data_IF_368416367517
#
_entry.id   IF_368416367517
#
_cell.length_a   1.000
_cell.length_b   1.000
_cell.length_c   1.000
_cell.angle_alpha   90.00
_cell.angle_beta   90.00
_cell.angle_gamma   90.00
#
_symmetry.space_group_name_H-M   'P 1'
#
loop_
_entity.id
_entity.type
_entity.pdbx_description
1 polymer ?
#
# COMPACT_ATOMS: atom_id res chain seq x y z
N UNK A 1 29.80 2.83 -11.27
CA UNK A 1 28.05 1.87 -11.28
C UNK A 1 27.36 3.39 -10.47
N UNK A 2 26.69 4.27 -11.07
CA UNK A 2 25.82 5.17 -10.05
C UNK A 2 24.75 4.50 -9.06
N UNK A 3 25.32 4.44 -7.82
CA UNK A 3 24.45 3.84 -7.15
C UNK A 3 23.33 4.89 -7.00
N UNK A 4 21.94 4.00 -6.92
CA UNK A 4 20.51 4.32 -7.16
C UNK A 4 20.75 5.09 -5.47
N UNK A 5 19.99 6.82 -5.79
CA UNK A 5 19.83 7.13 -4.04
C UNK A 5 18.51 7.52 -4.30
N UNK A 6 17.88 6.26 -3.13
CA UNK A 6 16.36 6.50 -2.88
C UNK A 6 16.61 7.51 -1.39
N UNK A 7 15.25 8.39 -1.57
CA UNK A 7 14.91 9.45 -1.01
C UNK A 7 13.41 9.17 -0.50
N UNK A 8 12.93 9.28 0.82
CA UNK A 8 11.54 8.91 1.42
C UNK A 8 11.22 10.10 0.36
N UNK A 9 9.61 9.39 0.19
CA UNK A 9 9.09 10.66 -0.42
C UNK A 9 7.88 10.47 0.36
N UNK A 10 6.63 9.56 0.20
CA UNK A 10 5.48 9.83 0.90
C UNK A 10 5.36 8.17 1.60
N UNK A 11 4.99 8.64 2.66
CA UNK A 11 3.76 7.10 3.44
C UNK A 11 2.35 7.22 3.19
N UNK A 12 1.76 6.50 2.51
CA UNK A 12 0.50 6.19 2.26
C UNK A 12 -0.12 5.37 3.61
N UNK A 13 -1.19 6.14 3.92
CA UNK A 13 -2.48 5.56 5.25
C UNK A 13 -3.40 4.83 4.13
N UNK A 14 -4.00 3.73 4.50
CA UNK A 14 -4.59 2.73 4.05
C UNK A 14 -5.82 2.84 5.10
N UNK A 15 -6.64 3.20 5.34
CA UNK A 15 -7.57 2.70 6.61
C UNK A 15 -8.79 2.30 6.22
N UNK A 16 -9.45 0.89 6.66
CA UNK A 16 -10.87 0.02 6.75
C UNK A 16 -10.88 -0.42 7.68
N UNK A 17 -12.48 -0.68 8.00
CA UNK A 17 -13.30 -1.63 9.06
C UNK A 17 -12.46 -1.19 10.26
N UNK A 18 -11.73 0.16 10.48
CA UNK A 18 -10.87 0.25 12.15
C UNK A 18 -9.28 -0.36 11.79
N UNK A 19 -9.00 -1.18 10.66
CA UNK A 19 -7.67 -0.90 10.58
C UNK A 19 -7.05 0.01 9.80
N UNK A 20 -5.77 -0.19 9.99
CA UNK A 20 -4.51 1.05 9.31
C UNK A 20 -3.32 0.07 8.44
N UNK A 21 -3.35 -0.02 7.42
CA UNK A 21 -2.47 0.11 6.36
C UNK A 21 -1.25 0.90 6.45
N UNK A 22 -0.26 0.91 5.73
CA UNK A 22 0.83 2.09 5.37
C UNK A 22 1.77 0.78 4.45
N UNK A 23 1.86 2.03 3.09
CA UNK A 23 2.80 1.80 2.13
C UNK A 23 4.23 3.31 2.07
N UNK A 24 5.35 2.87 2.10
CA UNK A 24 6.14 3.65 1.99
C UNK A 24 7.24 3.75 0.69
N UNK A 25 6.71 4.79 0.00
CA UNK A 25 7.27 5.32 -1.17
C UNK A 25 8.57 6.06 -1.14
N UNK A 26 9.48 5.59 -1.87
CA UNK A 26 11.04 5.90 -2.01
C UNK A 26 11.21 6.57 -3.41
N UNK A 27 12.03 7.75 -4.04
CA UNK A 27 11.70 8.38 -5.27
C UNK A 27 13.28 8.24 -5.21
N UNK A 28 13.86 7.32 -6.49
CA UNK A 28 15.31 7.77 -7.23
C UNK A 28 15.55 9.64 -7.12
N UNK A 29 16.28 10.05 -6.77
CA UNK A 29 16.47 11.54 -7.14
C UNK A 29 17.33 11.31 -8.53
N UNK A 30 17.67 10.30 -9.41
CA UNK A 30 18.62 10.41 -10.52
C UNK A 30 17.59 10.14 -11.75
N UNK A 31 16.35 8.97 -11.61
CA UNK A 31 15.12 9.06 -12.42
C UNK A 31 13.86 9.57 -12.01
N UNK A 32 13.55 9.88 -11.08
CA UNK A 32 12.55 10.39 -10.37
C UNK A 32 11.46 9.68 -10.41
N UNK A 33 11.62 8.29 -10.35
CA UNK A 33 10.73 7.22 -10.54
C UNK A 33 10.39 6.34 -8.72
N UNK A 34 9.38 6.52 -9.14
CA UNK A 34 8.78 5.80 -7.37
C UNK A 34 9.14 4.27 -7.06
N UNK A 35 9.18 3.79 -6.27
CA UNK A 35 9.92 2.50 -5.24
C UNK A 35 9.13 2.45 -4.27
N UNK A 36 8.66 1.10 -4.34
CA UNK A 36 7.52 0.35 -2.60
C UNK A 36 9.28 -0.20 -2.47
N UNK A 37 8.79 -0.02 -0.85
CA UNK A 37 9.70 -0.89 0.14
C UNK A 37 9.13 -1.08 1.51
N UNK A 38 8.92 -2.46 1.51
CA UNK A 38 8.57 -3.09 2.94
C UNK A 38 9.67 -2.80 4.17
N UNK A 39 11.00 -3.28 3.77
CA UNK A 39 11.78 -3.15 4.33
C UNK A 39 12.35 -1.48 4.22
N UNK A 40 12.26 -0.68 5.40
CA UNK A 40 12.71 0.79 5.40
C UNK A 40 14.25 1.07 5.35
N UNK A 41 15.01 -0.04 5.75
CA UNK A 41 16.80 0.04 6.07
C UNK A 41 17.10 -0.64 4.81
N UNK A 42 16.54 -1.75 4.30
CA UNK A 42 17.34 -1.95 3.09
C UNK A 42 16.80 -1.54 1.53
N UNK A 43 17.07 -0.30 1.43
CA UNK A 43 16.24 0.32 -0.05
C UNK A 43 16.71 -0.33 -1.29
N UNK A 44 17.44 -1.90 -1.12
CA UNK A 44 17.88 -2.63 -2.36
C UNK A 44 16.67 -3.59 -2.49
N UNK A 45 15.44 -4.13 -1.36
CA UNK A 45 14.26 -4.27 -1.66
C UNK A 45 13.26 -3.68 -2.06
N UNK A 46 13.45 -2.52 -2.74
CA UNK A 46 12.54 -1.62 -3.37
C UNK A 46 12.05 -1.82 -4.62
N UNK A 47 10.62 -2.48 -4.76
CA UNK A 47 9.98 -2.50 -6.23
C UNK A 47 9.82 -1.37 -6.78
N UNK A 48 10.26 -1.16 -8.11
CA UNK A 48 10.07 0.27 -8.56
C UNK A 48 8.31 0.33 -9.07
N UNK A 49 7.95 1.13 -9.17
CA UNK A 49 6.69 1.59 -9.79
C UNK A 49 6.66 2.21 -10.73
N UNK A 50 5.57 2.12 -11.67
CA UNK A 50 5.48 2.56 -13.33
C UNK A 50 5.01 3.84 -13.01
N UNK A 51 5.00 4.54 -12.23
CA UNK A 51 4.75 6.44 -12.30
C UNK A 51 5.74 6.92 -11.22
N UNK A 52 6.00 8.58 -11.91
CA UNK A 52 6.67 8.85 -11.10
C UNK A 52 6.70 9.64 -9.80
N UNK A 53 7.34 9.94 -8.80
CA UNK A 53 7.22 10.50 -7.76
C UNK A 53 7.14 12.45 -8.43
N UNK A 54 6.42 13.23 -7.08
CA UNK A 54 6.33 14.33 -7.15
C UNK A 54 7.01 14.91 -6.85
N UNK A 55 7.87 14.90 -6.36
CA UNK A 55 9.18 15.87 -5.99
C UNK A 55 9.06 16.79 -4.88
N UNK A 56 7.82 16.45 -4.63
CA UNK A 56 7.89 17.33 -2.84
C UNK A 56 8.47 16.72 -1.50
N UNK A 57 8.25 17.57 -0.73
CA UNK A 57 9.18 17.25 0.78
C UNK A 57 8.23 16.23 1.29
N UNK A 58 9.21 14.99 1.67
CA UNK A 58 8.54 13.86 2.52
C UNK A 58 7.04 14.26 3.40
N UNK A 59 6.11 13.69 3.16
CA UNK A 59 4.68 13.97 3.25
C UNK A 59 4.11 12.40 4.00
N UNK A 60 2.81 12.91 4.49
CA UNK A 60 2.01 11.65 4.79
C UNK A 60 0.50 11.85 4.14
N UNK A 61 0.33 10.44 3.41
CA UNK A 61 -0.80 11.20 2.38
C UNK A 61 -2.09 10.28 2.99
N UNK A 62 -3.35 10.44 3.52
CA UNK A 62 -4.14 9.40 3.26
C UNK A 62 -5.11 8.96 2.16
N UNK A 63 -4.62 7.95 1.81
CA UNK A 63 -5.80 7.53 0.76
C UNK A 63 -7.10 6.94 0.82
N UNK A 64 -7.30 7.61 -0.43
CA UNK A 64 -9.18 7.64 -0.35
C UNK A 64 -9.60 6.65 -1.29
N UNK A 65 -10.69 5.84 -0.41
CA UNK A 65 -11.47 4.35 -0.57
C UNK A 65 -12.27 5.08 -1.10
N UNK A 66 -12.39 4.53 -2.71
CA UNK A 66 -13.23 5.05 -3.88
C UNK A 66 -14.36 3.41 -3.59
N UNK A 67 -14.38 2.20 -4.03
CA UNK A 67 -15.03 1.15 -3.77
C UNK A 67 -14.18 0.16 -3.07
N UNK A 68 -15.37 -0.71 -2.38
CA UNK A 68 -15.15 -1.90 -2.42
C UNK A 68 -16.15 -3.03 -2.49
N UNK A 69 -15.69 -4.17 -2.74
CA UNK A 69 -16.80 -5.54 -3.55
C UNK A 69 -16.05 -6.70 -2.56
N UNK A 70 -16.77 -7.03 -1.43
CA UNK A 70 -16.52 -8.85 -1.09
C UNK A 70 -16.59 -9.48 -2.47
N UNK A 71 -15.13 -10.47 -2.40
CA UNK A 71 -14.41 -11.21 -3.33
C UNK A 71 -14.83 -12.47 -3.19
N UNK A 72 -14.67 -13.22 -1.65
CA UNK A 72 -15.47 -14.84 -1.41
C UNK A 72 -15.32 -14.65 0.04
N UNK A 73 -16.21 -15.26 0.69
CA UNK A 73 -16.47 -15.63 2.33
C UNK A 73 -15.54 -17.36 1.74
N UNK A 74 -14.76 -17.21 3.07
CA UNK A 74 -14.10 -18.42 3.23
C UNK A 74 -14.93 -19.09 4.14
N UNK A 75 -15.42 -20.61 3.79
CA UNK A 75 -16.47 -21.48 4.04
C UNK A 75 -15.92 -22.43 5.29
N UNK A 76 -14.32 -22.11 5.52
CA UNK A 76 -13.96 -23.43 6.68
C UNK A 76 -14.04 -23.00 8.15
N UNK A 77 -13.97 -23.98 9.22
CA UNK A 77 -13.76 -24.20 10.46
C UNK A 77 -13.46 -22.62 11.13
N UNK A 78 -12.45 -21.73 10.63
CA UNK A 78 -11.85 -20.29 10.45
C UNK A 78 -12.39 -19.14 10.16
N UNK A 79 -13.60 -19.24 9.09
CA UNK A 79 -14.29 -18.88 8.42
C UNK A 79 -13.46 -17.33 7.79
N UNK A 80 -13.93 -16.97 7.43
CA UNK A 80 -13.69 -15.24 7.00
C UNK A 80 -13.73 -14.34 5.74
N UNK A 81 -14.19 -13.44 5.27
CA UNK A 81 -14.15 -12.34 4.18
C UNK A 81 -12.94 -11.81 3.42
N UNK A 82 -13.04 -11.70 2.48
CA UNK A 82 -12.30 -11.00 1.61
C UNK A 82 -12.54 -9.95 0.59
N UNK A 83 -11.82 -8.97 1.31
CA UNK A 83 -12.69 -7.55 0.60
C UNK A 83 -11.74 -7.07 -0.28
N UNK A 84 -12.18 -7.17 -1.67
CA UNK A 84 -11.37 -6.00 -2.60
C UNK A 84 -11.63 -4.36 -2.27
N UNK A 85 -10.41 -4.06 -2.06
CA UNK A 85 -10.50 -2.28 -2.24
C UNK A 85 -9.36 -1.83 -3.21
N UNK A 86 -10.31 -0.34 -3.24
CA UNK A 86 -9.99 0.20 -4.64
C UNK A 86 -9.88 1.81 -3.97
N UNK A 87 -8.25 2.00 -3.85
CA UNK A 87 -8.08 3.25 -3.20
C UNK A 87 -7.52 4.27 -4.62
N UNK A 88 -8.15 5.91 -3.74
CA UNK A 88 -7.42 6.91 -4.75
C UNK A 88 -6.15 7.69 -4.13
N UNK A 89 -5.13 7.43 -4.90
CA UNK A 89 -3.60 8.49 -4.14
C UNK A 89 -3.83 9.85 -4.93
N UNK A 90 -4.17 11.29 -3.73
CA UNK A 90 -4.60 12.30 -4.84
C UNK A 90 -3.41 12.70 -5.30
N UNK A 91 -1.93 12.73 -5.02
CA UNK A 91 -0.71 13.69 -5.10
C UNK A 91 -0.41 12.96 -6.37
N UNK A 92 -0.66 11.89 -7.27
CA UNK A 92 -0.11 11.36 -8.39
C UNK A 92 -1.23 10.93 -9.58
N UNK A 93 -2.53 11.21 -9.23
CA UNK A 93 -4.22 11.11 -9.52
C UNK A 93 -3.72 9.14 -10.08
N UNK A 94 -3.75 8.24 -9.21
CA UNK A 94 -3.75 6.53 -9.13
C UNK A 94 -4.59 5.75 -8.86
N UNK A 95 -5.29 5.32 -9.23
CA UNK A 95 -5.65 4.53 -8.11
C UNK A 95 -4.78 3.02 -7.89
N UNK A 96 -4.68 2.62 -6.86
CA UNK A 96 -4.40 0.86 -6.17
C UNK A 96 -5.31 0.54 -5.45
N UNK A 97 -4.72 -0.95 -5.82
CA UNK A 97 -5.84 -1.80 -5.03
C UNK A 97 -4.91 -2.57 -3.73
N UNK A 98 -5.75 -2.83 -2.60
CA UNK A 98 -5.60 -3.21 -1.20
C UNK A 98 -6.37 -4.86 -1.70
N UNK A 99 -6.19 -5.79 -0.87
CA UNK A 99 -6.96 -6.89 -0.11
C UNK A 99 -7.04 -6.71 1.46
N UNK A 100 -8.37 -6.80 2.04
CA UNK A 100 -8.54 -6.72 3.56
C UNK A 100 -9.08 -7.77 3.94
N UNK A 101 -8.71 -9.10 4.48
CA UNK A 101 -9.12 -10.54 5.05
C UNK A 101 -9.46 -10.20 6.62
N UNK A 102 -10.59 -10.19 6.78
CA UNK A 102 -11.09 -10.65 8.09
C UNK A 102 -11.57 -12.32 8.37
N UNK A 103 -10.92 -12.80 9.46
CA UNK A 103 -11.12 -14.18 9.84
C UNK A 103 -12.19 -14.07 10.97
N UNK A 104 -12.60 -15.38 11.44
CA UNK A 104 -13.86 -15.27 11.96
C UNK A 104 -13.43 -16.25 13.49
N UNK A 105 -12.50 -17.31 13.64
CA UNK A 105 -12.10 -18.16 14.86
C UNK A 105 -11.22 -17.13 15.64
N UNK A 106 -11.14 -17.66 16.70
CA UNK A 106 -10.14 -17.22 18.41
C UNK A 106 -9.58 -16.11 18.18
N UNK A 107 -9.68 -15.13 17.50
CA UNK A 107 -8.37 -14.10 18.27
C UNK A 107 -9.10 -12.49 17.48
N UNK A 108 -10.17 -12.83 16.36
CA UNK A 108 -10.58 -11.82 15.55
C UNK A 108 -9.24 -10.75 14.53
N UNK A 109 -8.30 -11.42 14.10
CA UNK A 109 -7.42 -11.40 13.49
C UNK A 109 -7.60 -10.20 12.10
N UNK A 110 -7.94 -8.99 12.15
CA UNK A 110 -7.61 -8.39 10.38
C UNK A 110 -6.33 -8.07 9.93
N UNK A 111 -6.17 -8.52 9.01
CA UNK A 111 -5.10 -8.05 7.95
C UNK A 111 -5.61 -7.28 6.38
N UNK A 112 -4.88 -6.51 6.25
CA UNK A 112 -4.32 -5.11 5.36
C UNK A 112 -3.91 -5.55 4.33
N UNK A 113 -3.82 -6.04 2.94
CA UNK A 113 -2.60 -6.42 2.39
C UNK A 113 -2.74 -5.17 0.97
N UNK A 114 -1.63 -5.07 0.57
CA UNK A 114 -1.49 -3.86 -0.94
C UNK A 114 -1.26 -5.41 -1.86
N UNK A 115 -2.09 -5.06 -3.28
CA UNK A 115 -1.94 -6.18 -4.38
C UNK A 115 -0.77 -5.10 -5.36
N UNK A 116 0.20 -5.69 -5.33
CA UNK A 116 1.05 -4.39 -6.24
C UNK A 116 0.09 -4.79 -7.84
#
# INVERSE_FOLDING_TARGET
MNSMVLSKEVTYVFKYAGDTGYSHHFIDNIEGRRYISEDLQDPRMAQPQQFKGTGKSESTIEAVLVAERIMREIPDSDGGVETYLLYFLPDINIYVSALHSTWYDTAGLNVLRFLD
#
